data_IF_203113771328
#
_entry.id   IF_203113771328
#
_cell.length_a   1.000
_cell.length_b   1.000
_cell.length_c   1.000
_cell.angle_alpha   90.00
_cell.angle_beta   90.00
_cell.angle_gamma   90.00
#
_symmetry.space_group_name_H-M   'P 1'
#
loop_
_entity.id
_entity.type
_entity.pdbx_description
1 polymer ?
#
# COMPACT_ATOMS: atom_id res chain seq x y z
N UNK A 1 19.08 11.33 -11.67
CA UNK A 1 17.52 11.36 -11.06
C UNK A 1 17.25 12.32 -10.16
N UNK A 2 16.02 11.65 -9.60
CA UNK A 2 15.71 12.92 -8.93
C UNK A 2 14.99 12.15 -7.40
N UNK A 3 15.05 12.79 -6.35
CA UNK A 3 14.76 12.27 -4.72
C UNK A 3 14.04 13.69 -4.17
N UNK A 4 13.77 13.32 -3.28
CA UNK A 4 12.99 14.39 -2.05
C UNK A 4 14.22 14.18 -0.79
N UNK A 5 14.58 15.74 -0.58
CA UNK A 5 15.76 16.17 0.57
C UNK A 5 14.09 15.24 1.78
N UNK A 6 15.11 14.93 2.64
CA UNK A 6 14.49 14.76 4.07
C UNK A 6 14.19 16.03 4.68
N UNK A 7 14.86 16.72 4.46
CA UNK A 7 14.71 18.03 5.41
C UNK A 7 13.88 19.36 5.35
N UNK A 8 14.27 19.42 3.92
CA UNK A 8 13.33 20.63 3.12
C UNK A 8 11.81 20.18 2.50
N UNK A 9 11.79 18.90 2.14
CA UNK A 9 10.69 18.26 1.23
C UNK A 9 11.02 18.52 -0.24
N UNK A 10 11.81 19.35 -0.48
CA UNK A 10 12.18 19.36 -2.01
C UNK A 10 12.35 18.56 -2.94
N UNK A 11 12.15 18.47 -3.98
CA UNK A 11 13.20 17.80 -5.25
C UNK A 11 14.60 18.41 -5.23
N UNK A 12 15.46 17.46 -5.22
CA UNK A 12 16.84 17.33 -5.16
C UNK A 12 17.31 16.17 -6.55
N UNK A 13 18.16 16.83 -6.91
CA UNK A 13 19.65 15.99 -7.64
C UNK A 13 20.07 14.89 -6.86
N UNK A 14 19.71 13.74 -7.51
CA UNK A 14 20.24 12.46 -6.86
C UNK A 14 20.84 11.62 -8.20
N UNK A 15 22.11 10.44 -7.51
CA UNK A 15 22.05 9.58 -8.16
C UNK A 15 22.61 7.61 -7.28
N UNK A 16 22.48 7.31 -7.90
CA UNK A 16 22.82 5.75 -7.82
C UNK A 16 24.05 5.07 -7.76
N UNK A 17 25.00 4.83 -6.70
CA UNK A 17 26.04 4.63 -6.95
C UNK A 17 26.36 3.23 -5.86
N UNK A 18 27.43 1.94 -6.61
CA UNK A 18 27.29 0.75 -6.03
C UNK A 18 28.78 0.80 -4.96
N UNK A 19 28.62 0.03 -3.81
CA UNK A 19 29.88 0.08 -3.03
C UNK A 19 29.79 -1.23 -2.55
N UNK A 20 30.78 -1.63 -2.30
CA UNK A 20 31.33 -2.53 -1.41
C UNK A 20 30.18 -3.34 -0.60
N UNK A 21 29.77 -2.68 0.33
CA UNK A 21 28.61 -2.42 1.01
C UNK A 21 27.16 -2.67 0.48
N UNK A 22 27.36 -2.15 -0.58
CA UNK A 22 25.64 -2.49 -1.21
C UNK A 22 25.26 -1.14 -2.14
N UNK A 23 24.29 -0.85 -1.99
CA UNK A 23 23.67 0.18 -2.95
C UNK A 23 23.28 1.65 -2.47
N UNK A 24 23.58 2.41 -2.92
CA UNK A 24 23.28 3.82 -2.13
C UNK A 24 22.58 4.91 -2.54
N UNK A 25 21.97 5.13 -2.59
CA UNK A 25 20.99 6.78 -2.96
C UNK A 25 21.93 7.75 -2.52
N UNK A 26 22.33 8.74 -3.13
CA UNK A 26 22.92 9.92 -3.41
C UNK A 26 22.40 11.28 -3.65
N UNK A 27 22.06 11.92 -2.93
CA UNK A 27 21.63 13.38 -3.10
C UNK A 27 21.98 14.40 -2.59
N UNK A 28 22.16 15.73 -3.26
CA UNK A 28 22.80 17.04 -3.05
C UNK A 28 21.65 18.29 -3.23
N UNK A 29 21.37 18.53 -1.98
CA UNK A 29 20.20 18.89 -1.33
C UNK A 29 20.87 20.91 -1.64
N UNK A 30 20.65 22.01 -2.23
CA UNK A 30 21.32 23.26 -2.17
C UNK A 30 21.44 23.76 -0.73
N UNK A 31 20.52 23.24 -0.29
CA UNK A 31 19.90 23.87 1.65
C UNK A 31 20.59 23.26 2.52
N UNK A 32 20.88 22.13 2.65
CA UNK A 32 21.28 21.01 3.47
C UNK A 32 22.47 20.09 3.21
N UNK A 33 23.58 20.25 1.83
CA UNK A 33 24.22 19.48 1.51
C UNK A 33 24.32 18.29 1.00
N UNK A 34 25.29 17.63 0.81
CA UNK A 34 24.63 16.11 0.34
C UNK A 34 24.52 15.35 1.72
N UNK A 35 23.46 14.28 1.00
CA UNK A 35 23.44 12.64 2.02
C UNK A 35 23.23 11.51 0.85
N UNK A 36 23.74 10.22 1.66
CA UNK A 36 23.98 9.30 0.90
C UNK A 36 23.36 8.48 2.10
N UNK A 37 22.01 7.51 1.49
CA UNK A 37 21.34 6.31 1.86
C UNK A 37 21.54 4.99 1.14
N UNK A 38 21.73 3.88 2.40
CA UNK A 38 21.84 2.75 1.82
C UNK A 38 20.16 2.34 1.56
N UNK A 39 20.23 1.47 0.16
CA UNK A 39 18.90 1.32 -0.47
C UNK A 39 18.84 -0.35 -0.46
N UNK A 40 19.98 -1.17 -0.84
CA UNK A 40 20.14 -2.51 -0.58
C UNK A 40 21.30 -2.97 -0.01
N UNK A 41 22.07 -3.78 0.58
CA UNK A 41 23.05 -4.06 0.51
C UNK A 41 23.36 -5.36 -0.80
N UNK A 42 22.25 -5.91 -1.11
CA UNK A 42 22.91 -7.08 -2.04
C UNK A 42 22.50 -6.20 -3.59
N UNK A 43 24.06 -6.32 -3.96
CA UNK A 43 24.06 -5.45 -5.51
C UNK A 43 23.29 -6.04 -6.63
N UNK A 44 23.56 -7.07 -6.41
CA UNK A 44 23.15 -8.55 -7.44
C UNK A 44 21.46 -8.60 -7.26
N UNK A 45 20.89 -8.64 -6.23
CA UNK A 45 19.58 -8.69 -6.08
C UNK A 45 18.69 -7.19 -6.41
N UNK A 46 19.66 -6.38 -6.23
CA UNK A 46 19.42 -4.69 -6.83
C UNK A 46 18.95 -4.89 -8.24
N UNK A 47 20.33 -5.36 -8.81
CA UNK A 47 20.34 -5.23 -10.59
C UNK A 47 19.13 -6.37 -11.00
N UNK A 48 18.81 -7.19 -10.40
CA UNK A 48 17.92 -8.17 -10.40
C UNK A 48 16.62 -7.22 -10.48
N UNK A 49 16.19 -6.95 -9.42
CA UNK A 49 15.25 -6.00 -9.21
C UNK A 49 15.01 -5.12 -9.97
N UNK A 50 16.17 -4.58 -10.86
CA UNK A 50 15.50 -3.29 -12.17
C UNK A 50 14.97 -4.03 -13.29
N UNK A 51 15.85 -5.30 -13.36
CA UNK A 51 15.28 -6.48 -14.76
C UNK A 51 13.57 -6.08 -15.13
N UNK A 52 13.14 -4.96 -15.12
CA UNK A 52 11.67 -4.30 -15.40
C UNK A 52 11.40 -5.05 -17.16
N UNK A 53 10.03 -5.65 -17.18
CA UNK A 53 9.77 -5.44 -18.40
C UNK A 53 9.53 -4.21 -19.64
N UNK A 54 10.40 -3.88 -20.82
CA UNK A 54 10.02 -2.46 -21.45
C UNK A 54 9.33 -2.51 -22.01
N UNK A 55 8.45 -3.71 -22.18
CA UNK A 55 7.17 -3.69 -23.13
C UNK A 55 6.14 -3.12 -22.55
N UNK A 56 5.61 -1.78 -22.44
CA UNK A 56 4.37 -1.09 -21.64
C UNK A 56 3.28 -2.74 -21.82
N UNK A 57 2.96 -3.39 -22.83
CA UNK A 57 1.98 -4.06 -22.57
C UNK A 57 2.00 -5.46 -21.61
N UNK A 58 3.39 -5.34 -21.59
CA UNK A 58 3.54 -6.72 -20.86
C UNK A 58 4.27 -6.48 -19.53
N UNK A 59 4.68 -4.93 -19.13
CA UNK A 59 5.28 -4.90 -17.88
C UNK A 59 4.49 -4.92 -16.93
N UNK A 60 3.51 -5.34 -16.83
CA UNK A 60 2.06 -5.10 -15.87
C UNK A 60 1.76 -6.34 -16.27
N UNK A 61 1.49 -7.13 -15.93
CA UNK A 61 0.93 -8.10 -15.69
C UNK A 61 -0.67 -8.08 -15.60
N UNK A 62 -1.13 -6.23 -15.12
CA UNK A 62 -2.11 -6.18 -14.61
C UNK A 62 -1.77 -4.05 -15.01
N UNK A 63 -1.15 -4.12 -15.84
CA UNK A 63 -0.93 -2.69 -16.78
C UNK A 63 -2.46 -2.32 -17.45
N UNK A 64 -2.83 -3.66 -17.95
CA UNK A 64 -4.54 -3.72 -18.31
C UNK A 64 -5.15 -3.35 -17.55
N UNK A 65 -4.64 -3.31 -16.36
CA UNK A 65 -6.45 -3.76 -15.19
C UNK A 65 -6.40 -2.18 -14.53
N UNK A 66 -5.33 -1.09 -14.45
CA UNK A 66 -6.04 -0.26 -14.10
C UNK A 66 -5.33 1.56 -14.58
N UNK A 67 -5.63 2.07 -15.09
CA UNK A 67 -5.59 3.79 -14.58
C UNK A 67 -6.56 3.81 -13.53
N UNK A 68 -5.86 3.80 -12.54
CA UNK A 68 -6.95 4.02 -10.98
C UNK A 68 -6.36 5.35 -10.76
N UNK A 69 -7.28 6.23 -10.17
CA UNK A 69 -6.87 7.45 -9.42
C UNK A 69 -7.69 6.89 -7.62
N UNK A 70 -6.88 6.95 -6.71
CA UNK A 70 -6.96 7.06 -5.47
C UNK A 70 -8.02 7.60 -4.60
N UNK A 71 -9.07 8.14 -3.65
CA UNK A 71 -9.63 8.54 -3.50
C UNK A 71 -9.48 8.74 -1.64
N UNK A 72 -9.07 9.21 -0.76
CA UNK A 72 -9.17 9.34 0.67
C UNK A 72 -10.56 9.78 1.17
N UNK A 73 -11.15 9.01 0.78
CA UNK A 73 -12.87 9.29 1.57
C UNK A 73 -13.16 9.24 3.01
N UNK A 74 -12.24 8.68 3.42
CA UNK A 74 -12.89 9.13 5.92
C UNK A 74 -10.97 9.05 5.96
N UNK A 75 -11.18 9.54 7.20
CA UNK A 75 -10.37 9.55 8.32
C UNK A 75 -10.76 8.41 9.37
N UNK A 76 -11.89 7.94 9.81
CA UNK A 76 -12.55 7.16 10.18
C UNK A 76 -11.71 5.60 10.15
N UNK A 77 -11.50 4.75 11.38
CA UNK A 77 -11.54 3.50 10.84
C UNK A 77 -11.66 2.56 12.28
N UNK A 78 -12.51 1.50 12.08
CA UNK A 78 -12.43 0.66 13.31
C UNK A 78 -11.33 -0.67 13.71
N UNK A 79 -10.05 -0.24 12.87
CA UNK A 79 -9.20 -0.72 14.13
C UNK A 79 -7.58 0.17 13.94
N UNK A 80 -7.46 0.26 15.10
CA UNK A 80 -6.02 1.03 15.31
C UNK A 80 -4.52 -0.04 14.63
N UNK A 81 -4.28 -0.52 13.42
CA UNK A 81 -3.15 -1.20 13.39
C UNK A 81 -1.56 -0.35 13.61
N UNK A 82 -0.74 -1.55 14.11
CA UNK A 82 0.72 -0.72 14.52
C UNK A 82 1.36 -0.24 13.10
N UNK A 83 1.36 -0.39 11.99
CA UNK A 83 1.49 0.10 10.79
C UNK A 83 0.98 1.08 10.03
N UNK A 84 0.11 1.71 10.68
CA UNK A 84 -1.03 2.29 10.09
C UNK A 84 -0.22 3.81 9.16
N UNK A 85 -0.44 3.77 7.82
CA UNK A 85 -0.06 5.31 7.34
C UNK A 85 -1.39 6.58 7.87
N UNK A 86 -2.71 6.00 7.75
CA UNK A 86 -3.50 7.02 8.13
C UNK A 86 -3.91 6.62 9.60
N UNK A 87 -3.25 7.47 10.21
CA UNK A 87 -4.00 7.40 11.52
C UNK A 87 -5.27 8.14 11.97
N UNK A 88 -6.45 7.39 12.67
CA UNK A 88 -7.76 7.45 12.10
C UNK A 88 -8.20 8.59 13.15
N UNK A 89 -9.13 9.39 12.81
CA UNK A 89 -9.97 10.22 13.99
C UNK A 89 -11.06 10.28 13.77
N UNK A 90 -11.58 9.02 14.59
CA UNK A 90 -12.94 9.04 14.51
C UNK A 90 -14.04 10.12 14.44
N UNK A 91 -13.55 11.54 15.05
CA UNK A 91 -13.63 12.57 15.54
C UNK A 91 -14.82 13.64 14.30
N UNK A 92 -13.58 13.41 13.61
CA UNK A 92 -13.93 14.29 12.01
C UNK A 92 -14.85 13.75 11.62
N UNK A 93 -15.64 14.90 11.03
CA UNK A 93 -16.48 15.03 10.01
C UNK A 93 -16.03 14.31 8.66
N UNK A 94 -16.56 13.26 7.32
CA UNK A 94 -16.08 12.92 6.46
C UNK A 94 -16.05 13.91 5.16
N UNK A 95 -15.47 13.95 4.36
CA UNK A 95 -15.61 15.07 3.12
C UNK A 95 -17.56 14.57 2.75
N UNK A 96 -17.95 15.74 2.25
CA UNK A 96 -19.79 15.63 1.66
C UNK A 96 -19.24 14.99 0.29
N UNK A 97 -20.33 14.11 0.37
CA UNK A 97 -20.30 13.48 -0.43
C UNK A 97 -20.24 14.23 -2.19
N UNK A 98 -21.01 15.12 -2.50
CA UNK A 98 -20.65 15.67 -3.66
C UNK A 98 -18.91 16.40 -4.30
N UNK A 99 -18.54 16.64 -3.14
CA UNK A 99 -17.32 17.17 -3.36
C UNK A 99 -16.21 15.89 -4.20
N UNK A 100 -16.18 15.30 -3.04
CA UNK A 100 -15.96 13.38 -3.49
C UNK A 100 -16.14 12.91 -5.40
N UNK A 101 -17.47 13.03 -5.33
CA UNK A 101 -17.78 12.96 -6.66
C UNK A 101 -17.13 13.63 -7.78
N UNK A 102 -17.05 15.43 -7.35
CA UNK A 102 -15.87 15.90 -7.86
C UNK A 102 -15.09 15.90 -8.45
N UNK A 103 -14.02 15.44 -6.97
CA UNK A 103 -12.35 14.54 -6.94
C UNK A 103 -12.64 13.98 -8.03
N UNK A 104 -13.39 12.94 -7.88
CA UNK A 104 -13.89 11.50 -9.63
C UNK A 104 -13.74 11.72 -10.58
N UNK A 105 -14.48 13.00 -11.23
CA UNK A 105 -14.52 13.63 -12.04
C UNK A 105 -13.39 14.08 -12.63
N UNK A 106 -12.53 14.85 -11.88
CA UNK A 106 -11.35 15.22 -12.39
C UNK A 106 -10.28 14.63 -12.67
N UNK A 107 -10.65 13.28 -12.57
CA UNK A 107 -9.55 12.15 -12.69
C UNK A 107 -9.31 12.00 -13.77
N UNK A 108 -9.50 12.49 -14.82
CA UNK A 108 -10.27 12.68 -16.19
C UNK A 108 -8.86 11.11 -17.08
N UNK A 109 -7.53 11.32 -16.57
CA UNK A 109 -6.83 10.06 -17.14
C UNK A 109 -7.38 8.55 -16.77
N UNK A 110 -7.95 8.56 -15.47
CA UNK A 110 -8.31 7.11 -15.26
C UNK A 110 -9.54 6.75 -14.96
N UNK A 111 -9.73 5.28 -15.99
CA UNK A 111 -10.78 4.51 -16.30
C UNK A 111 -11.27 3.84 -14.86
N UNK A 112 -10.66 3.94 -13.72
CA UNK A 112 -11.21 3.77 -12.23
C UNK A 112 -10.79 4.85 -11.22
N UNK A 113 -11.73 4.41 -10.06
CA UNK A 113 -11.54 5.03 -8.66
C UNK A 113 -11.16 4.21 -7.59
N UNK A 114 -10.39 3.84 -6.99
CA UNK A 114 -10.25 3.22 -6.04
C UNK A 114 -10.70 4.15 -4.32
N UNK A 115 -11.59 3.58 -3.93
CA UNK A 115 -12.05 4.24 -2.75
C UNK A 115 -11.00 4.40 -1.39
N UNK A 116 -10.46 4.71 -0.48
CA UNK A 116 -9.55 4.50 -0.02
C UNK A 116 -9.64 5.56 1.10
N UNK A 117 -8.50 5.59 2.44
CA UNK A 117 -8.63 6.52 3.72
C UNK A 117 -8.02 5.47 4.45
N UNK A 118 -8.73 5.97 6.05
CA UNK A 118 -8.25 4.91 6.70
C UNK A 118 -9.40 3.73 7.09
N UNK A 119 -10.53 3.77 6.45
CA UNK A 119 -11.50 2.62 6.18
C UNK A 119 -12.61 3.33 5.66
N UNK A 120 -12.65 3.23 4.24
CA UNK A 120 -14.17 3.56 3.36
C UNK A 120 -14.94 3.00 4.06
N UNK A 121 -15.05 1.71 4.45
CA UNK A 121 -16.54 1.05 4.91
C UNK A 121 -17.10 1.66 6.45
N UNK A 122 -16.16 2.37 6.87
CA UNK A 122 -16.71 3.13 7.85
C UNK A 122 -17.67 4.42 7.83
N UNK A 123 -17.95 4.86 6.29
CA UNK A 123 -18.39 5.99 5.46
C UNK A 123 -20.30 4.86 6.00
N UNK A 124 -21.44 5.54 6.04
CA UNK A 124 -22.86 5.08 6.04
C UNK A 124 -23.44 5.36 4.97
N UNK A 125 -22.44 6.37 3.90
CA UNK A 125 -23.06 6.78 2.47
C UNK A 125 -22.25 5.91 1.56
N UNK A 126 -21.50 5.15 1.87
CA UNK A 126 -20.21 4.41 1.10
C UNK A 126 -21.29 3.89 -0.35
N UNK A 127 -22.39 3.14 0.10
CA UNK A 127 -23.02 2.51 -1.44
C UNK A 127 -23.45 3.18 -1.97
N UNK A 128 -24.26 4.97 -1.93
CA UNK A 128 -24.57 5.89 -2.52
C UNK A 128 -23.60 6.81 -3.04
N UNK A 129 -22.27 6.99 -2.59
CA UNK A 129 -20.75 7.28 -3.15
C UNK A 129 -20.29 6.24 -3.99
N UNK A 130 -20.78 5.34 -3.82
CA UNK A 130 -20.27 4.05 -5.46
C UNK A 130 -20.72 4.83 -6.48
N UNK A 131 -22.46 4.50 -5.95
CA UNK A 131 -23.86 4.64 -6.86
C UNK A 131 -23.16 6.15 -8.14
N UNK A 132 -22.97 7.17 -6.93
CA UNK A 132 -22.66 8.28 -7.83
C UNK A 132 -21.87 8.43 -8.62
N UNK A 133 -20.42 8.00 -7.81
CA UNK A 133 -19.17 8.01 -8.69
C UNK A 133 -19.74 7.34 -10.36
N UNK A 134 -19.97 6.63 -9.93
CA UNK A 134 -20.34 5.67 -11.60
C UNK A 134 -21.22 6.32 -12.52
N UNK A 135 -22.40 6.70 -11.80
CA UNK A 135 -22.94 7.60 -12.56
C UNK A 135 -22.69 8.55 -13.01
N UNK A 136 -21.97 9.27 -12.50
CA UNK A 136 -21.59 11.06 -12.62
C UNK A 136 -20.24 10.49 -13.46
N UNK A 137 -19.46 9.50 -13.56
CA UNK A 137 -18.20 9.35 -14.49
C UNK A 137 -18.56 8.42 -14.92
N UNK A 138 -18.89 7.38 -15.22
CA UNK A 138 -18.99 6.14 -16.09
C UNK A 138 -17.56 5.24 -15.46
N UNK A 139 -16.66 5.34 -14.31
CA UNK A 139 -15.87 4.92 -14.01
C UNK A 139 -15.99 3.42 -13.29
N UNK A 140 -15.06 2.63 -13.71
CA UNK A 140 -14.84 1.60 -12.58
C UNK A 140 -14.60 2.14 -10.90
N UNK A 141 -15.27 1.28 -10.18
CA UNK A 141 -15.16 1.49 -8.93
C UNK A 141 -14.56 0.52 -8.02
N UNK A 142 -13.61 0.97 -7.14
CA UNK A 142 -13.33 -0.30 -6.37
C UNK A 142 -13.13 0.30 -4.96
N UNK A 143 -12.91 -1.00 -3.97
CA UNK A 143 -12.51 -0.35 -2.53
C UNK A 143 -11.27 -0.54 -1.90
N UNK A 144 -10.34 0.09 -1.13
CA UNK A 144 -9.47 -0.55 -0.71
C UNK A 144 -9.76 -0.97 0.92
N UNK A 145 -9.82 -1.82 1.52
CA UNK A 145 -10.50 -1.92 3.17
C UNK A 145 -9.58 -2.64 3.53
N UNK A 146 -10.05 -2.95 4.96
CA UNK A 146 -9.76 -4.11 5.93
C UNK A 146 -10.64 -5.01 5.92
N UNK A 147 -12.08 -4.98 5.14
CA UNK A 147 -12.97 -6.19 5.61
C UNK A 147 -13.91 -6.38 6.24
N UNK A 148 -13.55 -5.84 7.86
CA UNK A 148 -14.51 -6.05 8.97
C UNK A 148 -15.87 -5.99 8.94
N UNK A 149 -16.14 -4.66 8.16
CA UNK A 149 -17.63 -4.51 7.98
C UNK A 149 -18.62 -4.78 7.54
N UNK A 150 -17.48 -5.82 5.69
CA UNK A 150 -18.03 -6.61 5.17
C UNK A 150 -18.55 -7.80 5.31
N UNK A 151 -17.61 -8.56 7.06
CA UNK A 151 -18.08 -9.37 7.61
C UNK A 151 -19.79 -9.29 8.01
N UNK A 152 -20.81 -7.97 8.04
CA UNK A 152 -21.99 -7.75 7.89
C UNK A 152 -22.68 -7.96 6.63
N UNK A 153 -23.33 -9.17 6.20
CA UNK A 153 -23.65 -9.83 4.66
C UNK A 153 -24.63 -8.34 4.09
N UNK A 154 -25.58 -8.45 5.30
CA UNK A 154 -26.60 -7.04 4.70
C UNK A 154 -25.91 -5.94 4.62
N UNK A 155 -24.92 -5.38 5.00
CA UNK A 155 -24.00 -4.39 5.27
C UNK A 155 -23.06 -4.17 3.38
N UNK A 156 -23.02 -5.76 3.30
CA UNK A 156 -21.83 -5.73 2.07
C UNK A 156 -22.66 -6.01 1.33
N UNK A 157 -23.61 -6.87 0.83
CA UNK A 157 -24.56 -6.67 -0.29
C UNK A 157 -25.66 -5.49 -0.36
N UNK A 158 -25.53 -4.48 0.77
CA UNK A 158 -25.93 -2.90 0.04
C UNK A 158 -24.94 -2.13 -0.49
N UNK A 159 -23.64 -2.54 -0.09
CA UNK A 159 -22.51 -1.81 -0.94
C UNK A 159 -21.79 -2.93 -2.23
N UNK A 160 -22.42 -3.97 -2.25
CA UNK A 160 -22.03 -4.76 -3.26
C UNK A 160 -23.13 -4.26 -4.21
N UNK A 161 -24.62 -4.08 -3.97
CA UNK A 161 -25.35 -3.91 -4.89
C UNK A 161 -25.35 -2.13 -5.45
N UNK A 162 -24.81 -1.75 -4.93
CA UNK A 162 -24.24 -0.34 -5.29
C UNK A 162 -23.54 0.02 -6.85
N UNK A 163 -22.73 -1.67 -7.45
CA UNK A 163 -22.31 -1.43 -8.48
C UNK A 163 -20.79 -1.65 -7.81
N UNK A 164 -20.10 -2.20 -6.83
CA UNK A 164 -18.83 -2.30 -6.41
C UNK A 164 -18.29 -3.38 -7.34
N UNK A 165 -16.92 -2.81 -8.32
CA UNK A 165 -16.56 -3.46 -9.14
C UNK A 165 -15.40 -4.05 -9.16
N UNK A 166 -14.69 -4.10 -8.11
CA UNK A 166 -13.94 -4.72 -7.37
C UNK A 166 -13.03 -4.42 -5.61
N UNK A 167 -12.55 -5.41 -4.75
CA UNK A 167 -11.80 -4.77 -3.74
C UNK A 167 -10.01 -5.12 -3.77
N UNK A 168 -9.39 -4.37 -3.18
CA UNK A 168 -8.09 -4.41 -2.54
C UNK A 168 -8.35 -4.90 -1.04
N UNK A 169 -7.86 -5.73 -0.48
CA UNK A 169 -7.98 -6.10 1.62
C UNK A 169 -6.81 -6.14 1.79
N UNK A 170 -6.68 -5.58 3.07
CA UNK A 170 -5.69 -5.76 3.53
C UNK A 170 -5.66 -7.00 4.79
N UNK A 171 -4.83 -7.33 4.92
CA UNK A 171 -5.17 -8.67 5.90
C UNK A 171 -3.71 -8.94 6.71
N UNK A 172 -3.60 -9.03 8.07
CA UNK A 172 -2.30 -9.42 9.10
C UNK A 172 -3.04 -10.16 10.03
N UNK A 173 -1.40 -11.10 10.24
CA UNK A 173 -1.53 -12.14 11.13
C UNK A 173 -2.70 -11.96 12.46
N UNK A 174 -3.40 -13.03 13.32
CA UNK A 174 -4.16 -12.57 14.38
C UNK A 174 -3.32 -11.73 15.37
N UNK A 175 -2.20 -11.79 15.55
CA UNK A 175 -1.07 -11.08 16.76
C UNK A 175 -1.24 -9.81 16.28
N UNK A 176 -1.56 -9.56 15.03
CA UNK A 176 -1.29 -8.11 14.48
C UNK A 176 -2.35 -7.37 15.58
N UNK A 177 -3.51 -7.72 15.09
CA UNK A 177 -4.85 -6.77 15.61
C UNK A 177 -4.61 -7.22 16.70
N UNK A 178 -5.68 -5.68 17.25
CA UNK A 178 -5.72 -5.61 18.86
C UNK A 178 -6.28 -6.97 19.37
N UNK A 179 -7.44 -7.43 18.64
CA UNK A 179 -8.51 -8.55 18.64
C UNK A 179 -8.53 -9.55 17.68
N UNK A 180 -7.54 -10.79 18.24
CA UNK A 180 -7.64 -11.78 17.21
C UNK A 180 -9.48 -11.58 16.43
N UNK A 181 -10.21 -11.86 17.10
CA UNK A 181 -11.73 -11.48 16.70
C UNK A 181 -11.85 -10.57 15.55
N UNK A 182 -10.57 -10.05 14.87
CA UNK A 182 -11.11 -9.01 13.80
C UNK A 182 -10.32 -9.65 12.74
N UNK A 183 -9.25 -10.63 12.79
CA UNK A 183 -9.10 -11.63 11.63
C UNK A 183 -10.36 -12.36 10.79
N UNK A 184 -11.07 -13.04 12.27
CA UNK A 184 -12.52 -13.88 11.84
C UNK A 184 -13.23 -12.96 10.78
N UNK A 185 -13.49 -11.79 11.48
CA UNK A 185 -14.20 -11.09 10.77
C UNK A 185 -13.54 -10.04 9.30
N UNK A 186 -12.02 -10.18 9.24
CA UNK A 186 -11.61 -9.98 7.96
C UNK A 186 -12.18 -10.92 6.90
N UNK A 187 -11.66 -12.38 7.69
CA UNK A 187 -11.96 -13.92 6.75
C UNK A 187 -13.29 -13.81 6.37
N UNK A 188 -14.37 -13.73 7.10
CA UNK A 188 -16.06 -13.53 6.51
C UNK A 188 -16.05 -12.37 5.76
N UNK A 189 -15.69 -11.69 5.87
CA UNK A 189 -15.38 -10.40 4.64
C UNK A 189 -15.00 -10.61 3.44
N UNK A 190 -13.82 -11.39 3.40
CA UNK A 190 -13.18 -12.07 2.24
C UNK A 190 -13.88 -13.29 1.74
N UNK A 191 -15.06 -13.66 2.44
CA UNK A 191 -15.67 -14.88 1.85
C UNK A 191 -16.75 -14.28 1.29
N UNK A 192 -17.04 -12.95 1.93
CA UNK A 192 -18.38 -12.33 1.13
C UNK A 192 -18.27 -11.88 -0.01
N UNK A 193 -17.14 -11.10 -0.30
CA UNK A 193 -16.47 -10.95 -1.47
C UNK A 193 -16.46 -11.64 -2.67
N UNK A 194 -16.27 -13.12 -2.23
CA UNK A 194 -16.21 -13.89 -3.57
C UNK A 194 -17.36 -15.01 -3.34
N UNK A 195 -18.32 -15.17 -2.29
CA UNK A 195 -19.77 -15.68 -2.76
C UNK A 195 -20.49 -14.48 -3.28
N UNK A 196 -20.42 -13.02 -3.31
CA UNK A 196 -20.86 -12.11 -4.23
C UNK A 196 -20.66 -12.05 -5.80
N UNK A 197 -19.00 -12.67 -5.88
CA UNK A 197 -18.46 -12.19 -7.33
C UNK A 197 -18.00 -11.40 -7.25
N UNK A 198 -17.62 -10.65 -6.15
CA UNK A 198 -17.06 -9.72 -6.25
C UNK A 198 -15.10 -9.90 -6.23
N UNK A 199 -14.97 -9.40 -7.80
CA UNK A 199 -13.19 -9.54 -7.92
C UNK A 199 -12.23 -9.20 -6.79
N UNK A 200 -11.89 -9.84 -6.21
CA UNK A 200 -10.59 -9.23 -5.34
C UNK A 200 -8.53 -9.26 -6.24
N UNK A 201 -8.73 -7.98 -6.33
CA UNK A 201 -7.06 -7.71 -6.83
C UNK A 201 -6.21 -8.43 -6.50
N UNK A 202 -6.00 -8.25 -4.72
CA UNK A 202 -5.40 -8.37 -4.30
C UNK A 202 -6.09 -8.43 -2.55
N UNK A 203 -4.58 -9.20 -2.01
CA UNK A 203 -4.76 -9.61 -0.54
C UNK A 203 -3.66 -9.23 -0.10
N UNK A 204 -3.27 -8.03 0.76
CA UNK A 204 -1.92 -7.45 1.32
C UNK A 204 -1.56 -7.85 2.60
N UNK A 205 -0.84 -8.53 3.02
CA UNK A 205 0.31 -8.77 4.25
C UNK A 205 1.10 -7.34 4.52
N UNK A 206 0.99 -7.35 5.58
CA UNK A 206 2.15 -6.60 6.48
C UNK A 206 2.71 -7.41 7.70
N UNK A 207 4.26 -7.24 7.66
CA UNK A 207 4.92 -8.16 8.70
C UNK A 207 5.54 -6.87 9.82
N UNK A 208 5.08 -7.27 10.56
CA UNK A 208 6.18 -6.49 11.80
C UNK A 208 7.62 -6.94 12.60
N UNK A 209 7.94 -8.13 11.86
CA UNK A 209 8.78 -8.89 12.11
C UNK A 209 8.90 -10.17 11.00
N UNK A 210 10.29 -10.44 10.98
CA UNK A 210 10.39 -11.94 9.93
C UNK A 210 9.94 -13.33 10.51
N UNK A 211 9.81 -13.10 11.78
CA UNK A 211 8.92 -14.33 12.57
C UNK A 211 7.59 -14.55 12.24
N UNK A 212 7.18 -13.56 11.96
CA UNK A 212 5.56 -13.84 11.34
C UNK A 212 5.54 -14.06 10.03
N UNK A 213 6.13 -14.56 9.51
CA UNK A 213 6.50 -14.90 7.88
C UNK A 213 5.80 -16.18 7.39
N UNK A 214 6.01 -17.19 8.46
CA UNK A 214 5.71 -18.11 8.29
C UNK A 214 4.14 -18.80 8.75
N UNK A 215 3.64 -17.77 9.48
CA UNK A 215 1.81 -17.47 9.21
C UNK A 215 1.58 -17.14 8.15
N UNK A 216 1.98 -15.55 8.23
CA UNK A 216 1.34 -14.99 6.41
C UNK A 216 1.61 -15.76 5.27
N UNK A 217 3.37 -16.87 5.17
CA UNK A 217 3.24 -17.27 3.88
C UNK A 217 1.75 -18.49 4.19
N UNK A 218 2.13 -19.49 5.05
CA UNK A 218 0.51 -20.11 5.46
C UNK A 218 -0.97 -19.59 5.38
N UNK A 219 -1.51 -18.56 5.10
CA UNK A 219 -2.74 -17.74 4.96
C UNK A 219 -2.82 -17.31 3.62
N UNK A 220 -1.41 -16.69 3.23
CA UNK A 220 -1.08 -16.29 1.97
C UNK A 220 -1.50 -17.38 0.48
N UNK A 221 -0.65 -18.59 0.95
CA UNK A 221 -1.12 -20.28 0.00
C UNK A 221 -2.29 -20.30 -0.01
N UNK A 222 -3.20 -20.54 1.46
CA UNK A 222 -4.77 -20.79 1.76
C UNK A 222 -5.33 -19.81 0.78
N UNK A 223 -5.18 -18.67 0.79
CA UNK A 223 -5.90 -17.95 0.15
C UNK A 223 -5.93 -17.48 -1.29
N UNK A 224 -4.55 -17.97 -1.73
CA UNK A 224 -4.05 -17.66 -2.90
C UNK A 224 -5.09 -17.50 -4.42
N UNK A 225 -5.79 -18.44 -4.24
CA UNK A 225 -6.81 -18.65 -5.39
C UNK A 225 -8.11 -17.38 -5.15
N UNK A 226 -8.02 -17.04 -4.40
CA UNK A 226 -9.20 -15.74 -4.05
C UNK A 226 -8.63 -14.65 -4.25
N UNK A 227 -7.77 -14.39 -4.66
CA UNK A 227 -7.27 -13.03 -5.30
C UNK A 227 -6.42 -12.85 -6.54
N UNK A 228 -6.33 -12.25 -7.29
CA UNK A 228 -5.40 -11.95 -8.44
C UNK A 228 -4.10 -11.77 -8.01
N UNK A 229 -3.57 -11.28 -7.08
CA UNK A 229 -2.07 -11.56 -6.27
C UNK A 229 -1.90 -11.37 -4.82
N UNK A 230 -0.79 -11.98 -4.46
CA UNK A 230 -0.99 -11.54 -2.72
C UNK A 230 0.32 -10.97 -2.78
N UNK A 231 0.21 -9.85 -1.64
CA UNK A 231 1.49 -8.81 -1.63
C UNK A 231 2.10 -9.27 -0.30
N UNK A 232 3.07 -9.35 0.04
CA UNK A 232 3.40 -9.14 1.26
C UNK A 232 4.86 -8.14 1.16
N UNK A 233 4.28 -7.33 2.76
CA UNK A 233 5.19 -6.17 2.61
C UNK A 233 6.02 -6.37 4.24
N UNK A 234 7.19 -5.93 3.73
CA UNK A 234 8.34 -6.29 4.85
C UNK A 234 8.27 -5.23 5.99
N UNK A 235 8.50 -5.44 6.97
CA UNK A 235 8.83 -4.29 8.32
C UNK A 235 9.45 -3.37 7.89
N UNK A 236 8.94 -1.73 7.93
CA UNK A 236 9.44 -0.59 7.40
C UNK A 236 8.91 0.14 7.92
N UNK A 237 10.15 1.35 9.10
CA UNK A 237 9.67 2.23 9.65
C UNK A 237 8.39 3.57 8.79
N UNK A 238 7.33 3.45 8.07
CA UNK A 238 6.72 4.05 7.51
C UNK A 238 5.29 4.14 8.12
N UNK A 239 4.72 5.27 8.60
CA UNK A 239 3.34 5.86 9.44
C UNK A 239 3.92 6.12 10.77
N UNK A 240 2.67 5.13 11.65
CA UNK A 240 2.97 4.75 12.82
C UNK A 240 3.80 3.99 13.69
N UNK A 241 4.82 3.12 12.26
CA UNK A 241 5.26 1.68 12.77
C UNK A 241 6.98 2.12 13.19
N UNK A 242 7.45 1.54 14.56
CA UNK A 242 8.67 1.70 14.69
C UNK A 242 9.81 0.30 14.83
N UNK A 243 8.88 -0.86 14.09
CA UNK A 243 9.38 -1.98 13.34
C UNK A 243 10.68 -1.83 13.28
N UNK A 244 11.74 -2.81 13.04
CA UNK A 244 13.10 -2.72 12.68
C UNK A 244 12.76 -3.01 11.04
N UNK A 245 13.65 -2.25 10.22
CA UNK A 245 13.58 -2.12 8.77
C UNK A 245 14.09 -3.32 7.98
N UNK A 246 13.18 -4.23 7.42
CA UNK A 246 14.41 -5.72 6.79
C UNK A 246 14.53 -5.29 5.03
N UNK A 247 15.82 -4.74 4.69
CA UNK A 247 16.09 -5.58 2.97
C UNK A 247 14.76 -5.98 2.43
N UNK A 248 15.01 -5.67 0.99
CA UNK A 248 13.62 -6.32 -0.09
C UNK A 248 14.71 -7.67 0.00
N UNK A 249 15.91 -7.64 -0.28
CA UNK A 249 16.53 -8.79 -0.25
C UNK A 249 16.00 -10.12 0.67
N UNK A 250 16.31 -9.61 1.61
CA UNK A 250 16.15 -10.62 2.52
C UNK A 250 14.98 -11.18 3.03
N UNK A 251 13.81 -10.62 2.82
CA UNK A 251 12.43 -10.67 2.29
C UNK A 251 12.57 -11.77 1.18
N UNK A 252 13.23 -11.06 -0.02
CA UNK A 252 12.70 -12.12 -1.17
C UNK A 252 13.78 -13.86 -0.67
N UNK A 253 14.98 -13.49 -0.50
CA UNK A 253 15.63 -14.87 0.19
C UNK A 253 15.04 -15.91 1.05
N UNK A 254 14.16 -14.91 1.74
CA UNK A 254 13.65 -16.16 2.76
C UNK A 254 12.46 -16.72 2.64
N UNK A 255 11.63 -15.55 1.81
CA UNK A 255 10.52 -16.16 0.81
C UNK A 255 10.87 -17.71 -0.03
N UNK A 256 11.45 -17.46 -1.01
CA UNK A 256 11.84 -18.15 -1.60
C UNK A 256 12.13 -19.59 -0.80
N UNK A 257 13.25 -19.52 -0.17
CA UNK A 257 14.19 -20.64 0.89
C UNK A 257 12.44 -21.25 1.38
N UNK A 258 11.72 -20.53 1.99
CA UNK A 258 10.39 -21.20 2.43
C UNK A 258 9.45 -22.42 1.87
N UNK A 259 9.67 -21.41 0.77
CA UNK A 259 8.40 -21.95 -0.44
C UNK A 259 9.34 -22.97 -1.01
N UNK A 260 10.34 -23.23 -1.33
CA UNK A 260 10.85 -23.89 -2.25
C UNK A 260 11.27 -25.61 -1.51
N UNK A 261 11.60 -25.22 -0.15
CA UNK A 261 11.53 -26.04 1.39
C UNK A 261 10.37 -26.86 1.16
N UNK A 262 8.83 -25.94 1.22
CA UNK A 262 7.61 -26.52 1.54
C UNK A 262 7.21 -27.24 0.17
N UNK A 263 8.19 -27.22 -1.05
CA UNK A 263 8.10 -28.10 -2.26
C UNK A 263 7.10 -27.34 -3.44
N UNK A 264 7.20 -25.57 -2.97
CA UNK A 264 6.85 -25.27 -4.55
C UNK A 264 7.51 -24.80 -5.38
N UNK A 265 7.71 -24.77 -6.35
CA UNK A 265 7.93 -23.78 -7.77
C UNK A 265 8.08 -22.26 -7.22
N UNK A 266 9.06 -21.79 -7.40
CA UNK A 266 9.21 -20.44 -7.60
C UNK A 266 9.90 -20.18 -8.84
N UNK A 267 9.80 -19.11 -9.42
CA UNK A 267 10.50 -18.23 -10.30
C UNK A 267 10.13 -16.75 -10.57
N UNK A 268 11.40 -15.71 -10.44
CA UNK A 268 11.47 -14.38 -10.53
C UNK A 268 9.82 -13.85 -11.86
N UNK A 269 9.03 -13.03 -12.12
CA UNK A 269 8.28 -12.16 -13.14
C UNK A 269 9.16 -11.13 -13.48
N UNK A 270 9.41 -10.91 -14.66
CA UNK A 270 10.14 -10.16 -14.94
C UNK A 270 9.08 -8.80 -15.52
N UNK A 271 8.01 -8.04 -14.26
CA UNK A 271 7.21 -7.23 -15.03
C UNK A 271 7.55 -5.50 -14.63
N UNK A 272 6.68 -5.38 -13.50
CA UNK A 272 6.77 -3.54 -12.94
C UNK A 272 7.78 -3.85 -11.77
N UNK A 273 8.86 -4.72 -11.58
CA UNK A 273 9.70 -5.22 -10.76
C UNK A 273 10.54 -3.67 -10.37
N UNK A 274 11.00 -3.37 -9.20
CA UNK A 274 11.61 -2.14 -8.70
C UNK A 274 12.18 -2.34 -7.51
N UNK A 275 13.40 -1.72 -7.02
CA UNK A 275 14.03 -1.57 -5.90
C UNK A 275 13.01 -1.64 -4.81
N UNK A 276 11.86 -1.67 -5.00
CA UNK A 276 10.93 -1.21 -3.75
C UNK A 276 10.09 -2.26 -3.56
N UNK A 277 9.91 -3.35 -5.03
CA UNK A 277 9.11 -4.95 -4.77
C UNK A 277 9.05 -5.30 -5.91
N UNK A 278 9.48 -7.07 -6.16
CA UNK A 278 9.39 -8.00 -6.73
C UNK A 278 8.31 -8.86 -7.27
N UNK A 279 8.11 -9.35 -7.99
CA UNK A 279 6.74 -10.20 -8.27
C UNK A 279 7.66 -11.76 -8.27
N UNK A 280 7.09 -12.65 -7.45
CA UNK A 280 7.28 -13.78 -7.91
C UNK A 280 6.13 -14.77 -8.30
N UNK A 281 6.53 -15.55 -8.89
CA UNK A 281 5.15 -16.89 -10.01
C UNK A 281 5.73 -18.05 -9.21
N UNK A 282 4.44 -18.19 -7.95
CA UNK A 282 4.37 -19.49 -7.26
C UNK A 282 3.72 -21.01 -8.03
N UNK A 283 4.24 -21.85 -8.30
CA UNK A 283 3.33 -23.09 -8.87
C UNK A 283 2.86 -22.40 -10.09
N UNK A 284 3.46 -21.80 -11.20
CA UNK A 284 3.52 -21.46 -12.11
C UNK A 284 1.99 -20.52 -12.63
N UNK A 285 1.33 -20.45 -11.23
CA UNK A 285 0.17 -19.82 -11.51
C UNK A 285 -0.38 -18.29 -10.93
N UNK A 286 0.43 -18.37 -9.15
CA UNK A 286 -0.13 -17.18 -8.35
C UNK A 286 1.18 -16.42 -8.47
N UNK A 287 0.55 -14.82 -8.30
CA UNK A 287 1.50 -13.81 -8.58
C UNK A 287 2.23 -13.68 -6.90
N UNK A 288 3.24 -13.59 -6.29
CA UNK A 288 3.33 -13.39 -5.42
C UNK A 288 4.46 -11.64 -5.05
N UNK A 289 3.79 -10.27 -4.47
CA UNK A 289 4.52 -9.44 -5.27
C UNK A 289 4.77 -9.09 -3.67
N UNK A 290 6.35 -9.37 -3.41
CA UNK A 290 7.40 -8.54 -2.29
C UNK A 290 7.44 -7.14 -2.43
N UNK A 291 7.49 -6.53 -1.02
CA UNK A 291 7.28 -5.13 -1.08
C UNK A 291 8.49 -4.86 0.21
N UNK A 292 8.84 -3.80 -0.24
CA UNK A 292 9.38 -2.70 0.64
C UNK A 292 9.77 -1.23 0.02
N UNK A 293 8.63 -0.40 0.67
CA UNK A 293 8.40 1.02 0.41
C UNK A 293 9.72 1.34 1.28
N UNK A 294 10.26 2.70 0.17
CA UNK A 294 11.66 3.41 0.88
C UNK A 294 10.75 4.16 1.85
N UNK A 295 11.47 5.08 2.68
CA UNK A 295 11.70 5.99 3.30
C UNK A 295 12.05 7.55 2.43
N UNK A 296 11.70 8.74 3.10
CA UNK A 296 11.98 9.61 2.32
C UNK A 296 13.79 9.47 2.24
N UNK A 297 14.50 9.27 3.13
CA UNK A 297 15.72 9.12 2.85
C UNK A 297 16.67 8.22 1.50
N UNK A 298 15.51 7.45 1.05
CA UNK A 298 16.03 6.31 0.17
C UNK A 298 14.80 6.07 -1.36
N UNK A 299 14.01 7.24 -0.80
CA UNK A 299 13.03 6.89 -1.85
C UNK A 299 13.21 7.91 -3.16
N UNK A 300 13.78 6.85 -4.63
CA UNK A 300 14.02 7.69 -5.83
C UNK A 300 12.57 7.53 -6.27
N UNK A 301 12.47 8.84 -7.09
CA UNK A 301 11.14 9.16 -7.84
C UNK A 301 11.18 8.77 -8.91
N UNK A 302 12.25 8.47 -10.06
CA UNK A 302 12.11 7.37 -10.97
C UNK A 302 11.86 6.06 -10.89
N UNK A 303 12.23 5.31 -9.78
CA UNK A 303 11.95 3.87 -9.49
C UNK A 303 10.31 3.79 -9.08
N UNK A 304 9.57 4.77 -8.44
CA UNK A 304 8.59 4.94 -8.08
C UNK A 304 7.18 5.29 -8.75
N UNK A 305 7.84 5.86 -9.87
CA UNK A 305 7.17 6.06 -11.40
C UNK A 305 6.70 4.67 -11.97
N UNK A 306 6.11 3.45 -11.01
CA UNK A 306 5.33 2.59 -11.19
C UNK A 306 4.00 2.67 -10.62
N UNK A 307 2.97 1.29 -11.10
CA UNK A 307 1.48 1.43 -10.54
C UNK A 307 2.12 0.67 -8.94
N UNK A 308 1.22 0.98 -8.41
CA UNK A 308 -0.34 0.28 -8.09
C UNK A 308 -1.44 0.72 -8.10
N UNK A 309 -1.50 2.07 -7.67
CA UNK A 309 -2.65 2.65 -7.36
C UNK A 309 -3.24 4.17 -8.15
N UNK A 310 -2.27 5.26 -8.74
CA UNK A 310 -2.20 5.98 -9.37
C UNK A 310 -1.87 6.52 -10.17
N UNK A 311 -1.87 6.79 -11.52
CA UNK A 311 -0.81 7.80 -12.17
C UNK A 311 -0.24 8.65 -11.44
N UNK A 312 1.10 8.50 -11.54
CA UNK A 312 2.20 9.89 -11.38
C UNK A 312 1.71 10.94 -12.36
N UNK A 313 1.45 11.89 -11.68
CA UNK A 313 1.82 12.76 -12.85
C UNK A 313 2.00 14.29 -11.91
N UNK A 314 2.90 14.80 -11.87
CA UNK A 314 3.55 15.96 -11.65
C UNK A 314 3.00 17.36 -11.54
N UNK A 315 2.56 17.13 -13.29
CA UNK A 315 1.85 18.91 -13.38
C UNK A 315 0.54 18.63 -13.32
N UNK A 316 0.16 17.72 -12.85
CA UNK A 316 -1.57 17.79 -12.24
C UNK A 316 -1.57 17.51 -10.79
N UNK A 317 -0.49 17.89 -10.42
CA UNK A 317 -0.78 17.42 -8.43
C UNK A 317 -0.79 16.03 -8.14
N UNK A 318 -0.91 14.70 -8.94
CA UNK A 318 -1.43 13.68 -8.56
C UNK A 318 0.11 12.75 -8.27
N UNK A 319 0.13 12.56 -7.20
CA UNK A 319 1.28 12.09 -6.48
C UNK A 319 1.16 10.26 -6.42
N UNK A 320 2.11 9.74 -6.55
CA UNK A 320 2.29 8.31 -6.17
C UNK A 320 1.67 8.14 -4.95
N UNK A 321 0.98 6.62 -5.02
CA UNK A 321 0.57 6.50 -3.20
C UNK A 321 1.15 6.47 -2.36
N UNK A 322 2.68 6.23 -2.34
CA UNK A 322 3.68 5.80 -1.56
C UNK A 322 4.17 7.23 -1.11
N UNK A 323 4.31 8.12 -1.78
CA UNK A 323 4.94 9.32 -2.35
C UNK A 323 3.89 10.14 -1.37
N UNK A 324 2.73 10.08 -1.72
CA UNK A 324 1.99 10.66 -0.98
C UNK A 324 1.45 10.13 0.63
N UNK A 325 2.13 9.21 1.31
CA UNK A 325 2.10 8.53 2.91
C UNK A 325 3.53 9.54 3.23
N UNK A 326 4.44 9.33 2.54
CA UNK A 326 5.86 9.76 2.96
C UNK A 326 5.65 11.10 3.33
N UNK A 327 5.16 11.62 1.91
CA UNK A 327 5.06 13.35 2.55
C UNK A 327 3.91 13.78 3.89
N UNK A 328 3.18 12.79 3.95
CA UNK A 328 2.08 13.46 4.79
C UNK A 328 2.85 12.87 6.05
N UNK A 329 3.36 11.84 5.68
CA UNK A 329 4.40 11.55 7.59
C UNK A 329 5.18 12.95 7.76
N UNK A 330 5.90 13.03 6.98
CA UNK A 330 7.20 14.02 7.24
C UNK A 330 6.84 15.56 7.31
N UNK A 331 5.25 15.67 6.81
CA UNK A 331 4.71 17.22 7.59
C UNK A 331 4.13 16.91 8.81
N UNK A 332 3.80 15.75 8.81
CA UNK A 332 3.13 15.41 10.69
C UNK A 332 4.21 15.61 11.33
N UNK A 333 5.90 14.92 11.58
CA UNK A 333 6.51 15.33 12.30
C UNK A 333 7.40 16.39 12.20
N UNK A 334 7.08 17.29 11.07
CA UNK A 334 6.96 19.00 11.41
C UNK A 334 6.43 19.69 12.14
N UNK A 335 5.07 19.22 12.53
CA UNK A 335 4.11 19.92 13.48
C UNK A 335 4.57 19.58 14.70
N UNK A 336 5.07 20.68 15.73
CA UNK A 336 5.65 20.15 17.02
C UNK A 336 3.91 19.67 17.40
N UNK A 337 4.05 17.84 18.08
CA UNK A 337 3.10 17.36 19.07
C UNK A 337 2.25 18.46 19.68
N UNK A 338 0.92 18.42 19.97
CA UNK A 338 -0.18 19.31 20.81
C UNK A 338 0.19 19.40 21.95
N UNK A 339 1.76 20.46 22.46
CA UNK A 339 1.32 20.59 24.24
C UNK A 339 0.64 19.84 24.79
N UNK A 340 1.08 19.07 25.49
CA UNK A 340 0.16 17.92 26.74
C UNK A 340 0.20 19.09 27.59
N UNK A 341 -0.02 19.85 27.62
CA UNK A 341 -0.48 20.92 29.37
C UNK A 341 -0.80 20.07 30.68
N UNK A 342 -0.24 19.06 30.89
CA UNK A 342 -0.57 18.08 32.40
C UNK A 342 -1.20 19.47 33.09
N UNK A 343 -2.54 19.02 33.12
CA UNK A 343 -3.55 20.00 34.13
C UNK A 343 -2.52 19.94 35.68
N UNK A 344 -2.04 21.31 36.33
CA UNK A 344 -1.65 21.04 37.76
C UNK A 344 -1.83 20.18 38.59
N UNK A 345 -1.40 19.06 39.66
CA UNK A 345 -1.55 18.37 40.53
C UNK A 345 -2.23 19.19 41.69
N UNK A 346 -3.78 19.79 41.52
CA UNK A 346 -4.27 20.33 43.15
C UNK A 346 -3.76 19.31 43.78
N UNK A 347 -2.90 19.89 44.95
CA UNK A 347 -2.71 19.13 46.07
C UNK A 347 -3.54 19.36 46.66
N UNK A 348 -3.74 18.39 47.44
CA UNK A 348 -4.81 18.49 48.64
C UNK A 348 -4.24 19.33 50.28
#
# INVERSE_FOLDING_TARGET
MTAICEVCLETVPSQITYRDDGVWLEKECPTHGPSAHLIEPDAEFYRMALTQEKDPEKRDVWAKIFTTTGLDVTRRCNVRCPHCYVEPDNRVKDIERADLVTLAKSAVRSDSIILMGAEPTMRNDLAELIADIKRETGKSVGVYTNAIRLANERYANEVFAAGLDYACVSLHTPSYLPDPKLFDKKIEGISNLVKAGVPIHHISFSLRSIDELDGVLGDALALRDTASHIRIRSPQQVGVCEDEPMHLSDLYNRVVDMLETAGHTVALVHSDNTPYHVNLLVDGCQVFRLIRWPTLATADLEALDCPPYALFDRESGEVNLVLSFLLQEARRNRTPPPVRIKAPVTAA
#
